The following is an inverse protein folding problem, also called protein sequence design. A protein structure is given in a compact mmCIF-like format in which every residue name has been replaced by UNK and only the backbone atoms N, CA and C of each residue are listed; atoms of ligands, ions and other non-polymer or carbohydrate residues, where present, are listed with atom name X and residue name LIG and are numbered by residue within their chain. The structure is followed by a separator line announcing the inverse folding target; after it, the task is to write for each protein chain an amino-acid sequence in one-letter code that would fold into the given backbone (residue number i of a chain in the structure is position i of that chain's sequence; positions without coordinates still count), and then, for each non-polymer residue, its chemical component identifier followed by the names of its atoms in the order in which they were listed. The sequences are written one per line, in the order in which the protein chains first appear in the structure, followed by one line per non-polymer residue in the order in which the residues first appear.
data_IF_508563658082
#
_entry.id   IF_508563658082
#
_cell.length_a   1.000
_cell.length_b   1.000
_cell.length_c   1.000
_cell.angle_alpha   90.00
_cell.angle_beta   90.00
_cell.angle_gamma   90.00
#
_symmetry.space_group_name_H-M   'P 1'
#
loop_
_entity.id
_entity.type
_entity.pdbx_description
1 polymer ?
#
# COMPACT_ATOMS: atom_id res chain seq x y z
N UNK A 1 -4.82 11.89 20.58
CA UNK A 1 -5.46 11.33 19.81
C UNK A 1 -5.68 11.94 18.21
N UNK A 2 -4.21 11.53 17.50
CA UNK A 2 -4.61 12.57 16.31
C UNK A 2 -5.03 11.43 14.89
N UNK A 3 -5.73 12.22 13.66
CA UNK A 3 -6.33 11.55 13.11
C UNK A 3 -5.81 12.00 11.43
N UNK A 4 -5.32 10.92 10.35
CA UNK A 4 -5.38 11.33 9.03
C UNK A 4 -7.12 11.27 8.86
N UNK A 5 -7.07 12.79 7.66
CA UNK A 5 -8.32 12.48 6.98
C UNK A 5 -7.68 12.49 5.20
N UNK A 6 -7.81 11.16 4.49
CA UNK A 6 -8.04 10.80 3.26
C UNK A 6 -9.34 11.99 2.72
N UNK A 7 -9.12 12.79 1.84
CA UNK A 7 -10.24 13.41 1.09
C UNK A 7 -9.65 12.83 -0.76
N UNK A 8 -10.47 12.53 -1.08
CA UNK A 8 -10.76 12.55 -2.74
C UNK A 8 -10.61 13.77 -3.45
N UNK A 9 -10.03 14.47 -4.20
CA UNK A 9 -9.71 16.06 -4.28
C UNK A 9 -10.34 16.40 -5.51
N UNK A 10 -11.17 15.18 -6.61
CA UNK A 10 -11.77 15.33 -7.31
C UNK A 10 -12.72 14.05 -7.36
N UNK A 11 -14.00 14.22 -7.46
CA UNK A 11 -14.73 12.95 -7.67
C UNK A 11 -15.16 12.63 -8.99
N UNK A 12 -14.74 11.16 -8.93
CA UNK A 12 -15.47 10.25 -10.55
C UNK A 12 -15.82 8.85 -10.39
N UNK A 13 -16.50 8.18 -10.99
CA UNK A 13 -16.52 7.02 -11.01
C UNK A 13 -15.85 5.95 -11.11
N UNK A 14 -14.59 7.07 -11.18
CA UNK A 14 -13.21 5.92 -11.13
C UNK A 14 -12.59 5.49 -9.78
N UNK A 15 -12.26 7.01 -9.14
CA UNK A 15 -11.71 7.45 -7.73
C UNK A 15 -13.23 6.75 -7.01
N UNK A 16 -14.43 7.22 -7.34
CA UNK A 16 -15.17 6.38 -6.33
C UNK A 16 -15.36 4.85 -6.13
N UNK A 17 -14.93 4.20 -6.83
CA UNK A 17 -14.44 2.94 -7.22
C UNK A 17 -13.32 2.56 -6.02
N UNK A 18 -12.40 2.79 -6.08
CA UNK A 18 -11.26 2.97 -5.63
C UNK A 18 -11.29 3.30 -4.22
N UNK A 19 -11.76 4.35 -3.74
CA UNK A 19 -12.42 4.21 -2.31
C UNK A 19 -13.31 2.99 -1.80
N UNK A 20 -14.19 2.85 -2.66
CA UNK A 20 -14.82 1.62 -2.38
C UNK A 20 -14.43 0.16 -1.64
N UNK A 21 -13.01 0.23 -2.51
CA UNK A 21 -12.26 -1.06 -2.22
C UNK A 21 -11.41 -0.61 -1.50
N UNK A 22 -11.00 0.50 -1.15
CA UNK A 22 -10.18 0.95 -0.18
C UNK A 22 -10.79 0.68 1.32
N UNK A 23 -12.26 1.35 1.12
CA UNK A 23 -13.03 0.96 2.93
C UNK A 23 -13.45 -1.17 2.65
N UNK A 24 -13.67 -1.32 1.47
CA UNK A 24 -13.88 -3.04 1.75
C UNK A 24 -12.76 -3.81 2.24
N UNK A 25 -11.50 -3.23 1.87
CA UNK A 25 -10.21 -4.14 2.41
C UNK A 25 -10.03 -3.78 3.87
N UNK A 26 -10.09 -2.17 4.07
CA UNK A 26 -9.67 -1.73 5.37
C UNK A 26 -10.91 -2.47 6.41
N UNK A 27 -11.71 -2.71 6.13
CA UNK A 27 -12.99 -3.30 6.50
C UNK A 27 -12.82 -4.78 7.01
N UNK A 28 -12.04 -5.55 6.18
CA UNK A 28 -11.86 -7.03 6.18
C UNK A 28 -10.69 -7.20 7.20
N UNK A 29 -9.59 -6.82 7.28
CA UNK A 29 -8.12 -6.87 7.91
C UNK A 29 -7.89 -6.19 9.29
N UNK A 30 -7.15 -6.87 9.84
CA UNK A 30 -6.81 -6.05 11.13
C UNK A 30 -5.29 -6.91 11.57
N UNK A 31 -4.51 -5.89 11.77
CA UNK A 31 -3.18 -6.53 11.66
C UNK A 31 -1.83 -5.21 11.69
N UNK A 32 -1.09 -5.32 13.02
CA UNK A 32 -0.05 -4.61 13.18
C UNK A 32 0.41 -4.18 12.35
N UNK A 33 0.72 -4.50 11.00
CA UNK A 33 1.61 -4.14 9.56
C UNK A 33 0.32 -4.02 8.65
N UNK A 34 -0.71 -3.02 9.17
CA UNK A 34 -1.84 -2.61 8.28
C UNK A 34 -2.18 -1.99 8.54
N UNK A 35 -2.50 -0.44 7.90
CA UNK A 35 -3.16 0.49 8.59
C UNK A 35 -4.99 0.46 9.01
N UNK A 36 -5.42 0.80 10.09
CA UNK A 36 -7.13 0.62 10.67
C UNK A 36 -7.77 1.66 10.09
N UNK A 37 -8.67 1.55 9.50
CA UNK A 37 -9.83 2.70 9.73
C UNK A 37 -10.44 2.63 10.80
N UNK A 38 -10.58 4.09 10.90
CA UNK A 38 -11.73 4.45 12.20
C UNK A 38 -12.79 4.93 11.80
N UNK A 39 -13.09 5.84 10.35
CA UNK A 39 -14.69 5.45 9.80
C UNK A 39 -14.56 6.22 8.64
N UNK A 40 -15.39 6.48 7.69
CA UNK A 40 -15.34 7.26 6.60
C UNK A 40 -16.15 8.27 6.75
N UNK A 41 -16.31 8.71 5.24
CA UNK A 41 -17.35 10.13 4.94
C UNK A 41 -17.59 9.42 3.12
N UNK A 42 -19.19 9.44 3.00
CA UNK A 42 -19.95 8.52 1.70
C UNK A 42 -20.98 10.13 1.38
N UNK A 43 -21.42 11.36 1.73
CA UNK A 43 -22.36 11.99 1.45
C UNK A 43 -21.92 13.05 -0.21
N UNK A 44 -22.83 12.40 -0.93
CA UNK A 44 -23.09 13.41 -1.99
C UNK A 44 -21.50 12.82 -2.90
N UNK A 45 -20.89 13.93 -3.23
CA UNK A 45 -19.21 13.73 -3.98
C UNK A 45 -18.40 13.55 -3.04
N UNK A 46 -18.44 13.58 -1.47
CA UNK A 46 -17.47 13.93 -0.75
C UNK A 46 -17.13 12.17 -0.57
N UNK A 47 -15.68 12.07 -0.37
CA UNK A 47 -15.44 10.88 0.23
C UNK A 47 -14.16 11.03 0.61
N UNK A 48 -14.31 10.49 2.29
CA UNK A 48 -13.05 10.92 3.04
C UNK A 48 -13.10 9.35 3.72
N UNK A 49 -11.88 9.27 4.01
CA UNK A 49 -11.45 8.07 4.66
C UNK A 49 -10.66 8.83 6.09
N UNK A 50 -10.88 7.98 6.83
CA UNK A 50 -10.47 8.70 8.54
C UNK A 50 -9.32 7.37 9.06
N UNK A 51 -8.01 7.81 9.28
CA UNK A 51 -7.54 6.75 10.31
C UNK A 51 -6.81 7.23 11.27
N UNK A 52 -5.69 6.70 11.81
CA UNK A 52 -4.60 7.32 12.81
C UNK A 52 -3.67 8.09 11.91
N UNK A 53 -3.44 8.81 12.77
CA UNK A 53 -2.16 9.68 12.13
C UNK A 53 -1.07 9.18 12.57
N UNK A 54 -0.12 8.82 11.31
CA UNK A 54 1.00 8.44 11.02
C UNK A 54 2.04 9.45 11.24
N UNK A 55 2.81 10.07 12.53
CA UNK A 55 3.67 10.52 12.86
C UNK A 55 4.97 10.73 11.96
N UNK A 56 5.24 9.24 11.10
CA UNK A 56 6.88 9.70 10.75
C UNK A 56 6.34 9.44 9.51
N UNK A 57 5.42 9.98 8.65
CA UNK A 57 4.71 9.62 7.39
C UNK A 57 4.50 8.64 6.48
N UNK A 58 5.40 8.22 5.46
CA UNK A 58 5.57 7.41 4.68
C UNK A 58 6.54 7.54 3.94
N UNK A 59 7.69 6.03 3.49
CA UNK A 59 8.36 5.82 3.13
C UNK A 59 9.30 6.74 2.09
N UNK A 60 8.47 7.03 1.34
CA UNK A 60 8.32 7.64 0.19
C UNK A 60 8.78 9.78 0.96
N UNK A 61 8.33 9.84 1.78
CA UNK A 61 8.77 10.95 2.70
C UNK A 61 10.19 10.84 2.91
N UNK A 62 10.41 9.84 3.28
CA UNK A 62 12.18 9.70 4.39
C UNK A 62 13.39 9.64 2.83
N UNK A 63 12.80 8.75 1.58
CA UNK A 63 13.53 8.41 0.48
C UNK A 63 13.93 10.02 -0.23
N UNK A 64 12.63 10.10 -0.53
CA UNK A 64 13.16 10.75 -1.72
C UNK A 64 12.03 12.06 -1.13
N UNK A 65 11.00 12.52 -0.38
CA UNK A 65 10.61 13.46 0.28
C UNK A 65 11.38 14.59 0.96
N UNK A 66 10.20 15.43 1.98
CA UNK A 66 10.97 16.87 2.74
C UNK A 66 12.20 15.85 3.85
N UNK A 67 11.62 14.67 4.48
CA UNK A 67 12.38 14.53 5.39
C UNK A 67 13.52 13.61 4.99
N UNK A 68 13.86 13.63 3.61
CA UNK A 68 15.02 12.92 3.29
C UNK A 68 16.50 13.18 3.72
N UNK A 69 16.77 14.60 3.65
CA UNK A 69 17.40 15.66 4.62
C UNK A 69 17.96 15.26 5.72
N UNK A 70 17.16 14.41 6.68
CA UNK A 70 17.29 14.41 8.60
C UNK A 70 17.96 12.84 8.34
N UNK A 71 18.21 12.19 6.73
CA UNK A 71 18.65 10.97 7.49
C UNK A 71 18.36 10.00 8.07
N UNK A 72 16.91 10.23 8.84
CA UNK A 72 16.50 9.40 10.26
C UNK A 72 16.67 7.67 9.97
N UNK A 73 16.57 7.80 8.27
CA UNK A 73 16.44 5.55 7.90
C UNK A 73 17.98 4.94 7.95
N UNK A 74 18.30 4.62 8.91
CA UNK A 74 19.89 4.07 9.19
C UNK A 74 19.58 2.04 8.86
N UNK A 75 20.29 1.56 8.61
CA UNK A 75 20.42 0.56 8.05
C UNK A 75 19.45 -0.54 8.86
N UNK A 76 19.23 -0.12 9.96
CA UNK A 76 18.58 -1.18 11.23
C UNK A 76 16.94 -1.19 11.17
N UNK A 77 17.01 0.43 10.81
CA UNK A 77 15.53 0.97 10.73
C UNK A 77 15.20 0.54 9.04
N UNK A 78 15.62 0.84 8.51
CA UNK A 78 14.93 0.21 6.53
C UNK A 78 14.56 -1.26 6.82
N UNK A 79 16.07 -2.10 7.66
CA UNK A 79 15.60 -3.56 7.74
C UNK A 79 14.28 -4.05 8.65
N UNK A 80 14.10 -3.02 9.50
CA UNK A 80 12.74 -3.41 10.51
C UNK A 80 11.73 -3.41 9.59
N UNK A 81 11.67 -1.74 8.59
CA UNK A 81 11.12 -1.48 7.89
C UNK A 81 10.33 -2.77 6.87
N UNK A 82 11.81 -3.21 6.30
CA UNK A 82 11.19 -4.15 5.23
C UNK A 82 10.58 -5.34 6.15
N UNK A 83 10.73 -5.71 6.78
CA UNK A 83 10.11 -6.96 8.10
C UNK A 83 8.76 -6.67 7.71
N UNK A 84 8.71 -5.33 8.60
CA UNK A 84 7.14 -5.55 9.13
C UNK A 84 6.41 -5.39 7.91
N UNK A 85 6.27 -4.60 6.90
CA UNK A 85 6.09 -4.59 5.55
C UNK A 85 5.69 -5.99 5.16
N UNK A 86 6.88 -6.87 4.68
CA UNK A 86 7.09 -7.96 4.60
C UNK A 86 5.70 -8.99 5.15
N UNK A 87 5.64 -9.08 6.67
CA UNK A 87 4.69 -9.27 7.44
C UNK A 87 3.20 -9.04 7.42
N UNK A 88 3.21 -7.58 7.06
CA UNK A 88 1.85 -7.16 6.13
C UNK A 88 1.31 -7.85 5.27
N UNK A 89 2.13 -8.01 4.22
CA UNK A 89 2.34 -8.88 2.75
C UNK A 89 1.56 -10.00 3.07
N UNK A 90 2.25 -11.08 3.60
CA UNK A 90 2.33 -12.46 4.54
C UNK A 90 0.91 -12.42 4.64
N UNK A 91 0.39 -11.54 5.57
CA UNK A 91 -0.93 -11.58 6.28
C UNK A 91 -2.19 -11.24 5.44
N UNK A 92 -2.10 -10.28 4.11
CA UNK A 92 -3.21 -10.20 3.23
C UNK A 92 -3.29 -11.42 1.86
N UNK A 93 -1.46 -11.89 2.06
CA UNK A 93 -1.59 -13.71 1.13
C UNK A 93 -2.36 -14.91 1.51
N UNK A 94 -2.10 -14.82 2.77
CA UNK A 94 -2.14 -16.01 3.25
C UNK A 94 -3.12 -16.18 4.62
N UNK A 95 -3.19 -15.23 5.14
CA UNK A 95 -4.13 -15.46 6.65
C UNK A 95 -5.90 -14.10 6.47
N UNK A 96 -5.85 -13.54 5.32
CA UNK A 96 -6.97 -12.49 4.77
C UNK A 96 -7.95 -13.72 3.98
N UNK A 97 -9.49 -13.65 4.48
CA UNK A 97 -10.07 -14.41 4.08
C UNK A 97 -11.55 -13.65 3.27
N UNK A 98 -11.42 -13.28 2.23
CA UNK A 98 -10.52 -14.30 0.87
C UNK A 98 -9.34 -13.37 0.56
N UNK A 99 -8.27 -14.25 0.27
CA UNK A 99 -6.58 -13.52 -0.07
C UNK A 99 -7.30 -12.42 -1.03
N UNK A 100 -5.71 -11.40 -0.69
CA UNK A 100 -6.21 -9.89 -1.15
C UNK A 100 -4.64 -9.84 -1.79
N UNK A 101 -4.62 -9.30 -2.88
CA UNK A 101 -3.82 -8.71 -3.23
C UNK A 101 -3.61 -7.38 -3.42
N UNK A 102 -2.32 -6.45 -3.19
CA UNK A 102 -3.00 -4.99 -2.90
C UNK A 102 -2.46 -4.53 -4.27
N UNK A 103 -1.57 -4.93 -4.92
CA UNK A 103 -0.82 -4.61 -6.73
C UNK A 103 -0.60 -2.80 -6.81
N UNK A 104 -0.61 -2.17 -5.54
CA UNK A 104 -0.04 -0.99 -5.13
C UNK A 104 1.42 -0.65 -4.43
N UNK A 105 2.00 -1.91 -3.99
CA UNK A 105 3.07 -1.84 -3.51
C UNK A 105 4.35 -0.44 -3.98
N UNK A 106 4.61 0.48 -3.15
CA UNK A 106 6.05 1.29 -3.38
C UNK A 106 5.64 2.26 -2.17
N UNK A 107 7.21 3.02 -2.01
CA UNK A 107 7.16 3.93 -0.69
C UNK A 107 6.00 4.54 0.15
N UNK A 108 4.87 4.64 -1.29
CA UNK A 108 4.07 5.96 -0.38
C UNK A 108 2.77 4.90 -0.20
N UNK A 109 3.10 3.87 -0.16
CA UNK A 109 2.22 2.48 0.68
C UNK A 109 2.79 2.33 2.18
N UNK A 110 3.51 2.57 2.20
CA UNK A 110 4.53 2.28 3.22
C UNK A 110 4.43 3.32 4.43
N UNK A 111 3.36 3.24 5.13
CA UNK A 111 3.09 4.22 6.04
C UNK A 111 4.41 3.61 7.42
N UNK A 112 4.85 4.84 7.90
CA UNK A 112 5.57 4.90 9.23
C UNK A 112 4.69 5.45 10.86
N UNK A 113 4.38 4.61 11.78
CA UNK A 113 4.08 5.07 13.15
C UNK A 113 4.70 5.29 13.61
N UNK A 114 4.93 5.91 15.15
CA UNK A 114 5.86 6.55 15.54
C UNK A 114 7.37 6.03 16.65
N UNK A 115 7.14 4.68 16.49
CA UNK A 115 8.10 4.49 16.39
C UNK A 115 9.17 3.31 14.88
N UNK A 116 8.92 3.97 13.92
CA UNK A 116 9.20 3.66 12.28
C UNK A 116 9.19 2.56 12.18
N UNK A 117 7.82 1.60 12.74
CA UNK A 117 7.27 0.52 12.44
C UNK A 117 6.44 0.92 10.94
N UNK A 118 6.19 -0.11 9.88
CA UNK A 118 5.24 -0.05 8.84
C UNK A 118 3.84 -0.46 9.07
N UNK A 119 3.63 0.13 8.55
CA UNK A 119 1.65 -0.16 7.97
C UNK A 119 2.00 -0.13 6.36
N UNK A 120 1.28 -1.16 5.66
CA UNK A 120 0.13 -1.10 4.39
C UNK A 120 -0.56 -0.19 4.81
N UNK A 121 -1.09 0.60 3.63
CA UNK A 121 -1.79 1.81 3.32
C UNK A 121 -2.09 1.82 2.14
N UNK A 122 -3.06 2.44 1.29
CA UNK A 122 -3.31 2.58 -0.20
C UNK A 122 -4.06 1.54 -1.27
N UNK A 123 -5.10 0.77 -0.35
CA UNK A 123 -5.81 -0.59 -0.32
C UNK A 123 -6.78 -0.26 -1.91
N UNK A 124 -6.60 1.24 -2.54
CA UNK A 124 -7.55 1.65 -3.86
C UNK A 124 -7.58 0.46 -4.88
N UNK A 125 -6.42 -0.11 -5.14
CA UNK A 125 -6.04 -1.02 -6.41
C UNK A 125 -6.38 -2.28 -5.63
N UNK A 126 -6.47 -2.85 -4.66
CA UNK A 126 -6.34 -4.19 -4.08
C UNK A 126 -7.49 -4.71 -4.47
N UNK A 127 -7.52 -6.32 -4.74
CA UNK A 127 -8.24 -7.34 -5.14
C UNK A 127 -8.20 -8.21 -4.64
N UNK A 128 -9.43 -8.78 -4.23
CA UNK A 128 -9.99 -10.17 -3.89
C UNK A 128 -9.67 -11.22 -4.14
N UNK A 129 -8.79 -12.35 -4.36
CA UNK A 129 -8.87 -13.62 -4.97
C UNK A 129 -9.88 -14.68 -4.49
N UNK A 130 -11.13 -14.99 -5.30
CA UNK A 130 -11.87 -16.06 -5.33
C UNK A 130 -11.29 -16.69 -4.51
N UNK A 131 -12.14 -18.24 -3.95
CA UNK A 131 -11.68 -19.32 -3.57
C UNK A 131 -11.49 -20.19 -4.62
N UNK A 132 -10.52 -20.87 -4.56
CA UNK A 132 -9.71 -21.71 -5.71
C UNK A 132 -8.98 -21.52 -6.60
N UNK A 133 -9.18 -19.95 -6.83
CA UNK A 133 -8.38 -19.45 -7.48
C UNK A 133 -6.86 -18.83 -7.43
N UNK A 134 -6.41 -18.89 -8.02
CA UNK A 134 -4.63 -18.16 -7.66
C UNK A 134 -4.34 -16.84 -8.52
N UNK A 135 -5.56 -16.54 -9.46
CA UNK A 135 -4.97 -15.10 -10.00
C UNK A 135 -6.45 -14.56 -10.61
N UNK A 136 -6.39 -13.08 -10.89
CA UNK A 136 -7.30 -12.74 -11.11
C UNK A 136 -7.37 -12.36 -12.46
N UNK A 137 -7.99 -11.92 -13.54
CA UNK A 137 -7.63 -11.40 -15.02
C UNK A 137 -8.49 -10.11 -14.39
N UNK A 138 -7.77 -8.88 -14.32
CA UNK A 138 -8.05 -7.79 -14.43
C UNK A 138 -7.46 -6.33 -15.10
N UNK A 139 -8.18 -5.19 -14.69
CA UNK A 139 -7.44 -4.33 -15.87
C UNK A 139 -6.02 -3.60 -15.07
N UNK A 140 -5.41 -3.53 -15.47
CA UNK A 140 -3.84 -3.11 -15.17
C UNK A 140 -3.77 -1.97 -14.51
N UNK A 141 -3.55 -1.84 -12.86
CA UNK A 141 -3.26 -0.72 -12.24
C UNK A 141 -1.93 -0.80 -11.10
N UNK A 142 -1.75 0.43 -11.08
CA UNK A 142 -0.71 0.25 -10.25
C UNK A 142 0.71 1.33 -10.53
N UNK A 143 1.79 1.53 -9.95
CA UNK A 143 2.70 2.19 -10.23
C UNK A 143 4.17 1.93 -11.25
N UNK A 144 3.86 2.03 -12.26
CA UNK A 144 5.27 2.20 -13.23
C UNK A 144 6.17 2.00 -12.83
N UNK A 145 7.29 0.90 -12.87
CA UNK A 145 8.62 0.53 -12.40
C UNK A 145 8.42 -0.46 -10.90
N UNK A 146 7.55 -0.55 -10.46
CA UNK A 146 7.07 -1.66 -9.77
C UNK A 146 6.00 -3.11 -10.22
N UNK A 147 5.48 -2.83 -11.16
CA UNK A 147 4.55 -3.79 -12.04
C UNK A 147 5.29 -4.82 -12.40
N UNK A 148 4.80 -6.08 -11.82
CA UNK A 148 5.50 -7.23 -12.47
C UNK A 148 4.66 -7.34 -14.26
N UNK A 149 6.11 -7.92 -15.12
CA UNK A 149 5.99 -7.72 -16.31
C UNK A 149 4.51 -9.11 -16.99
N UNK A 150 4.58 -10.13 -15.94
CA UNK A 150 3.12 -10.68 -16.37
C UNK A 150 2.09 -10.36 -16.01
N UNK A 151 1.95 -9.20 -15.27
CA UNK A 151 0.81 -9.15 -14.75
C UNK A 151 0.66 -7.28 -15.98
N UNK A 152 1.50 -6.53 -15.99
CA UNK A 152 1.74 -5.61 -16.92
C UNK A 152 1.09 -5.91 -18.77
N UNK A 153 1.54 -7.13 -19.03
CA UNK A 153 0.92 -7.75 -20.01
C UNK A 153 -0.07 -8.28 -20.37
N UNK A 154 -0.33 -9.13 -19.29
CA UNK A 154 -1.57 -10.28 -19.49
C UNK A 154 -2.67 -9.77 -19.04
N UNK A 155 -2.93 -8.87 -17.82
CA UNK A 155 -3.35 -8.29 -16.61
C UNK A 155 -4.19 -9.17 -15.80
N UNK A 156 -2.87 -10.59 -15.44
CA UNK A 156 -3.50 -11.65 -14.23
C UNK A 156 -2.40 -11.25 -13.06
N UNK A 157 -3.52 -10.23 -12.10
CA UNK A 157 -3.20 -10.59 -10.95
C UNK A 157 -2.83 -11.90 -9.98
N UNK A 158 -1.60 -11.67 -9.40
CA UNK A 158 -1.55 -12.84 -8.02
C UNK A 158 -1.01 -12.39 -7.16
N UNK A 159 -1.00 -13.18 -6.24
CA UNK A 159 -0.03 -12.84 -5.08
C UNK A 159 1.80 -12.64 -5.36
N UNK A 160 2.25 -13.14 -6.36
CA UNK A 160 3.11 -13.26 -7.51
C UNK A 160 3.65 -11.85 -7.48
N UNK A 161 2.66 -10.77 -8.14
CA UNK A 161 2.74 -9.53 -8.47
C UNK A 161 3.51 -8.42 -7.38
N UNK A 162 2.54 -8.75 -5.94
CA UNK A 162 3.13 -8.17 -4.99
C UNK A 162 4.40 -8.11 -4.19
N UNK A 163 5.03 -9.82 -4.56
CA UNK A 163 5.73 -10.40 -4.58
C UNK A 163 7.19 -9.59 -5.42
N UNK A 164 6.70 -9.33 -6.53
CA UNK A 164 8.01 -8.69 -7.42
C UNK A 164 8.07 -7.40 -7.23
N UNK A 165 6.28 -6.35 -6.50
CA UNK A 165 6.39 -4.66 -6.51
C UNK A 165 7.41 -4.42 -5.02
N UNK A 166 7.56 -6.03 -4.14
CA UNK A 166 8.16 -5.76 -2.83
C UNK A 166 9.47 -5.88 -3.16
N UNK A 167 10.05 -6.78 -3.89
CA UNK A 167 11.34 -6.97 -4.50
C UNK A 167 12.20 -5.49 -4.74
N UNK A 168 11.52 -4.77 -5.86
CA UNK A 168 11.79 -3.33 -6.19
C UNK A 168 11.54 -2.18 -4.85
N UNK A 169 10.61 -2.43 -4.06
CA UNK A 169 10.43 -2.17 -2.90
C UNK A 169 11.83 -2.15 -2.24
N UNK A 170 12.38 -3.29 -2.51
CA UNK A 170 13.79 -3.39 -1.39
C UNK A 170 14.86 -3.09 -2.14
N UNK A 171 14.87 -2.99 -3.30
CA UNK A 171 16.16 -2.59 -3.71
C UNK A 171 16.12 -0.78 -3.72
N UNK A 172 14.57 -0.03 -3.99
CA UNK A 172 14.56 1.31 -3.19
C UNK A 172 15.19 1.09 -2.17
N UNK A 173 14.88 0.93 -1.09
CA UNK A 173 14.84 1.07 0.20
C UNK A 173 16.53 0.60 0.70
N UNK A 174 17.43 -0.06 -0.29
CA UNK A 174 18.77 -0.34 0.22
C UNK A 174 19.46 0.72 -0.60
N UNK A 175 19.30 0.99 -1.60
CA UNK A 175 19.98 1.96 -2.56
C UNK A 175 19.76 3.56 -2.76
N UNK A 176 18.81 3.85 -1.53
CA UNK A 176 17.76 4.80 -2.56
C UNK A 176 17.61 6.09 -3.32
N UNK A 177 17.55 5.08 -4.70
CA UNK A 177 17.08 5.48 -5.89
C UNK A 177 15.58 4.67 -5.63
N UNK A 178 14.99 5.42 -7.22
CA UNK A 178 13.48 5.46 -7.33
C UNK A 178 14.11 4.25 -8.75
N UNK A 179 13.09 3.60 -8.72
CA UNK A 179 13.59 2.41 -9.92
C UNK A 179 13.10 3.08 -11.62
N UNK A 180 12.33 3.93 -11.69
CA UNK A 180 12.37 5.03 -13.04
C UNK A 180 12.99 6.27 -12.58
N UNK A 181 13.85 6.68 -13.20
CA UNK A 181 14.47 7.74 -13.41
C UNK A 181 13.93 8.81 -14.70
N UNK A 182 13.20 9.20 -14.66
CA UNK A 182 13.06 10.67 -15.37
C UNK A 182 13.90 11.03 -15.95
#
# INVERSE_FOLDING_TARGET
MQIAVKRLKVWSNKADREFAVELEILGRVQHKNLIGLRGYCAEGQERLIVYDYMPNFNLFAHLHGPQSAECLLDWNRRMNIAIGFAEGVVYLHHQATPRIIHRDIKPSSVLLDSNFEALIGGFGFARLIPDGETQVTTNVKGTLGYLAPEYAMLGKASESCDVYSFGILLLELASGRKPIVK
#
